data_IF_595996382661
#
_entry.id   IF_595996382661
#
_cell.length_a   1.000
_cell.length_b   1.000
_cell.length_c   1.000
_cell.angle_alpha   90.00
_cell.angle_beta   90.00
_cell.angle_gamma   90.00
#
_symmetry.space_group_name_H-M   'P 1'
#
loop_
_entity.id
_entity.type
_entity.pdbx_description
1 polymer ?
#
# COMPACT_ATOMS: atom_id res chain seq x y z
N UNK A 1 21.77 5.72 41.32
CA UNK A 1 21.57 4.00 40.90
C UNK A 1 20.11 3.72 40.59
N UNK A 2 19.08 4.80 41.14
CA UNK A 2 17.86 4.25 40.83
C UNK A 2 17.78 4.54 39.49
N UNK A 3 18.12 5.69 38.99
CA UNK A 3 17.74 6.33 37.10
C UNK A 3 18.46 5.14 36.30
N UNK A 4 19.94 4.64 36.73
CA UNK A 4 20.41 3.62 35.61
C UNK A 4 19.25 2.05 36.04
N UNK A 5 18.77 2.05 36.85
CA UNK A 5 18.13 0.89 36.98
C UNK A 5 16.86 0.84 36.15
N UNK A 6 16.03 2.09 36.21
CA UNK A 6 14.80 2.55 35.30
C UNK A 6 15.55 2.78 33.70
N UNK A 7 16.47 3.41 33.42
CA UNK A 7 16.69 3.43 32.04
C UNK A 7 17.21 2.10 31.35
N UNK A 8 17.88 0.94 32.28
CA UNK A 8 18.05 -0.52 32.06
C UNK A 8 16.80 -1.38 31.56
N UNK A 9 15.40 -0.57 32.55
CA UNK A 9 14.29 -1.52 32.07
C UNK A 9 13.72 -0.76 31.38
N UNK A 10 13.92 0.20 30.85
CA UNK A 10 13.21 0.83 29.62
C UNK A 10 13.83 0.56 28.95
N UNK A 11 15.62 -0.04 28.61
CA UNK A 11 16.12 -0.43 27.66
C UNK A 11 15.65 -1.73 27.63
N UNK A 12 15.40 -2.60 28.12
CA UNK A 12 14.56 -3.48 27.95
C UNK A 12 13.20 -3.71 27.71
N UNK A 13 12.53 -3.16 27.83
CA UNK A 13 11.09 -2.93 26.81
C UNK A 13 11.82 -2.84 25.29
N UNK A 14 11.77 -1.78 24.98
CA UNK A 14 12.60 -1.19 23.76
C UNK A 14 12.95 -2.76 23.46
N UNK A 15 14.01 -3.61 23.94
CA UNK A 15 14.35 -4.30 23.05
C UNK A 15 13.57 -5.73 22.56
N UNK A 16 12.52 -6.01 23.92
CA UNK A 16 11.26 -7.07 23.40
C UNK A 16 10.50 -6.45 22.30
N UNK A 17 10.14 -4.91 22.26
CA UNK A 17 9.25 -4.51 21.25
C UNK A 17 10.48 -4.44 19.70
N UNK A 18 11.41 -4.38 20.00
CA UNK A 18 12.18 -4.73 18.88
C UNK A 18 12.44 -6.08 18.36
N UNK A 19 12.21 -6.82 19.08
CA UNK A 19 12.31 -8.43 18.77
C UNK A 19 11.03 -9.21 18.05
N UNK A 20 9.66 -8.83 18.76
CA UNK A 20 8.12 -8.43 18.66
C UNK A 20 8.00 -7.82 16.99
N UNK A 21 8.53 -6.78 16.56
CA UNK A 21 8.37 -6.31 15.13
C UNK A 21 9.42 -6.99 14.12
N UNK A 22 10.28 -7.50 14.50
CA UNK A 22 11.49 -8.17 13.74
C UNK A 22 10.95 -9.20 13.67
N UNK A 23 10.30 -10.32 14.44
CA UNK A 23 9.54 -11.57 14.36
C UNK A 23 8.04 -11.47 12.95
N UNK A 24 8.09 -9.91 12.70
CA UNK A 24 6.36 -9.79 12.25
C UNK A 24 7.32 -9.54 10.71
N UNK A 25 8.25 -9.08 10.95
CA UNK A 25 8.89 -8.79 9.53
C UNK A 25 9.35 -10.23 8.73
N UNK A 26 10.05 -10.84 9.20
CA UNK A 26 10.26 -12.04 9.00
C UNK A 26 8.72 -12.78 8.86
N UNK A 27 7.94 -13.06 9.67
CA UNK A 27 6.77 -13.84 9.28
C UNK A 27 5.72 -13.72 7.85
N UNK A 28 5.92 -12.28 8.01
CA UNK A 28 6.01 -11.51 6.53
C UNK A 28 6.61 -11.79 5.43
N UNK A 29 7.86 -11.90 5.23
CA UNK A 29 8.87 -12.36 4.37
C UNK A 29 8.90 -13.50 4.34
N UNK A 30 8.56 -14.61 4.88
CA UNK A 30 8.50 -15.88 5.19
C UNK A 30 7.13 -15.77 3.97
N UNK A 31 6.19 -15.66 4.20
CA UNK A 31 4.66 -15.53 3.61
C UNK A 31 4.83 -15.05 1.81
N UNK A 32 6.04 -14.15 1.70
CA UNK A 32 6.45 -13.37 0.28
C UNK A 32 7.33 -13.94 -0.12
N UNK A 33 8.39 -15.11 0.33
CA UNK A 33 9.15 -16.30 -0.39
C UNK A 33 8.04 -17.59 -0.49
N UNK A 34 7.13 -17.75 0.19
CA UNK A 34 6.42 -18.89 -0.48
C UNK A 34 5.58 -18.33 -1.35
N UNK A 35 5.78 -17.26 -1.90
CA UNK A 35 4.68 -16.83 -3.52
C UNK A 35 6.15 -17.55 -4.40
N UNK A 36 6.08 -18.69 -5.00
CA UNK A 36 6.86 -18.94 -5.57
C UNK A 36 6.92 -18.27 -7.09
N UNK A 37 7.66 -18.25 -7.96
CA UNK A 37 7.95 -17.51 -8.98
C UNK A 37 7.42 -18.64 -10.46
N UNK A 38 6.02 -18.11 -11.08
CA UNK A 38 5.39 -19.24 -12.36
C UNK A 38 6.39 -18.65 -13.58
N UNK A 39 7.75 -18.79 -13.72
CA UNK A 39 7.37 -18.96 -14.86
C UNK A 39 6.94 -19.78 -16.05
N UNK A 40 5.78 -19.30 -16.98
CA UNK A 40 5.83 -20.02 -18.35
C UNK A 40 4.88 -18.75 -19.33
N UNK A 41 5.22 -18.93 -20.41
CA UNK A 41 5.26 -17.81 -21.58
C UNK A 41 3.36 -18.04 -22.12
N UNK A 42 3.54 -17.32 -23.56
CA UNK A 42 1.82 -16.82 -23.59
C UNK A 42 1.04 -17.41 -24.42
N UNK A 43 -0.46 -17.50 -24.37
CA UNK A 43 -1.43 -17.85 -25.23
C UNK A 43 -2.57 -17.04 -25.39
N UNK A 44 -2.91 -16.22 -26.35
CA UNK A 44 -4.32 -16.37 -26.75
C UNK A 44 -5.63 -15.86 -25.58
N UNK A 45 -6.23 -14.85 -26.26
CA UNK A 45 -7.73 -14.33 -26.44
C UNK A 45 -8.76 -15.52 -26.22
N UNK A 46 -9.33 -15.30 -25.03
CA UNK A 46 -10.47 -15.74 -24.79
C UNK A 46 -11.55 -15.41 -24.07
N UNK A 47 -12.93 -15.12 -24.39
CA UNK A 47 -14.02 -14.21 -23.65
C UNK A 47 -14.46 -15.32 -22.33
N UNK A 48 -14.85 -14.40 -21.55
CA UNK A 48 -16.21 -14.96 -20.57
C UNK A 48 -16.05 -15.34 -19.31
N UNK A 49 -16.59 -14.40 -18.16
CA UNK A 49 -17.21 -14.99 -16.78
C UNK A 49 -16.35 -15.31 -15.39
N UNK A 50 -16.52 -14.04 -15.06
CA UNK A 50 -16.80 -14.60 -13.68
C UNK A 50 -15.78 -14.78 -12.49
N UNK A 51 -15.55 -13.77 -11.19
CA UNK A 51 -15.69 -13.82 -9.94
C UNK A 51 -14.44 -13.72 -9.35
N UNK A 52 -13.57 -12.89 -8.26
CA UNK A 52 -14.55 -12.99 -7.29
C UNK A 52 -14.62 -11.66 -6.37
N UNK A 53 -15.76 -11.12 -5.64
CA UNK A 53 -16.22 -10.11 -4.58
C UNK A 53 -15.07 -10.60 -3.61
N UNK A 54 -13.65 -10.45 -3.29
CA UNK A 54 -13.23 -10.34 -2.35
C UNK A 54 -13.24 -9.57 -1.42
N UNK A 55 -13.99 -10.17 -0.63
CA UNK A 55 -14.31 -9.57 1.22
C UNK A 55 -13.16 -9.27 1.94
N UNK A 56 -12.85 -7.74 2.13
CA UNK A 56 -12.14 -7.18 2.06
C UNK A 56 -11.96 -7.21 4.34
N UNK A 57 -11.46 -7.74 4.86
CA UNK A 57 -11.18 -7.62 6.21
C UNK A 57 -11.34 -6.06 6.62
N UNK A 58 -11.99 -5.63 7.52
CA UNK A 58 -11.65 -4.21 8.16
C UNK A 58 -10.16 -3.44 8.25
N UNK A 59 -9.27 -3.81 7.19
CA UNK A 59 -7.71 -3.11 7.36
C UNK A 59 -8.05 -1.62 7.08
N UNK A 60 -7.94 -1.48 8.19
CA UNK A 60 -7.78 0.55 8.35
C UNK A 60 -7.10 0.93 6.82
N UNK A 61 -8.41 1.91 6.29
CA UNK A 61 -7.90 1.66 5.03
C UNK A 61 -6.55 2.87 4.86
N UNK A 62 -5.61 2.83 4.57
CA UNK A 62 -4.92 3.71 4.22
C UNK A 62 -4.90 4.73 3.43
N UNK A 63 -4.74 5.96 4.05
CA UNK A 63 -4.77 6.66 2.94
C UNK A 63 -4.27 6.66 1.65
N UNK A 64 -3.27 5.92 1.20
CA UNK A 64 -2.80 5.58 -0.26
C UNK A 64 -3.66 4.61 -0.87
N UNK A 65 -4.24 3.71 0.35
CA UNK A 65 -5.44 3.05 -0.49
C UNK A 65 -6.77 3.31 -0.90
N UNK A 66 -7.13 4.68 -0.21
CA UNK A 66 -8.35 5.67 -0.70
C UNK A 66 -7.54 6.13 -2.18
N UNK A 67 -6.72 6.74 -2.00
CA UNK A 67 -6.31 7.66 -3.10
C UNK A 67 -6.59 6.35 -4.31
N UNK A 68 -6.02 5.06 -4.56
CA UNK A 68 -5.67 3.92 -5.32
C UNK A 68 -7.09 3.72 -5.59
N UNK A 69 -8.14 3.63 -4.56
CA UNK A 69 -9.47 3.20 -4.75
C UNK A 69 -10.04 4.43 -5.67
N UNK A 70 -9.76 5.43 -5.76
CA UNK A 70 -10.38 6.86 -6.21
C UNK A 70 -9.70 6.72 -7.58
N UNK A 71 -8.48 6.58 -8.44
CA UNK A 71 -7.95 6.55 -9.27
C UNK A 71 -8.16 5.51 -10.09
N UNK A 72 -8.80 4.34 -9.46
CA UNK A 72 -8.79 2.85 -9.88
C UNK A 72 -10.60 2.97 -10.38
N UNK A 73 -11.38 3.85 -10.20
CA UNK A 73 -13.11 3.71 -10.09
C UNK A 73 -13.40 5.02 -11.25
N UNK A 74 -12.09 5.65 -11.81
CA UNK A 74 -12.33 6.28 -12.95
C UNK A 74 -11.79 6.10 -14.09
N UNK A 75 -12.22 6.29 -15.26
CA UNK A 75 -11.85 5.32 -16.31
C UNK A 75 -11.15 6.39 -17.04
N UNK A 76 -11.20 7.47 -16.90
CA UNK A 76 -10.92 8.76 -17.99
C UNK A 76 -9.23 9.73 -17.25
N UNK A 77 -9.43 8.60 -15.83
CA UNK A 77 -8.27 9.52 -15.01
C UNK A 77 -8.81 10.47 -13.90
N UNK A 78 -8.01 10.42 -12.63
CA UNK A 78 -8.44 11.81 -11.49
C UNK A 78 -7.42 12.58 -11.63
N UNK A 79 -8.15 14.23 -11.60
CA UNK A 79 -7.17 15.53 -10.95
C UNK A 79 -7.13 15.46 -9.58
N UNK A 80 -5.55 16.30 -9.44
CA UNK A 80 -5.23 17.02 -8.17
C UNK A 80 -6.70 17.16 -7.32
N UNK A 81 -7.17 17.92 -7.84
CA UNK A 81 -8.39 18.74 -6.99
C UNK A 81 -9.16 17.66 -6.75
N UNK A 82 -9.82 16.88 -7.40
CA UNK A 82 -10.63 15.87 -7.47
C UNK A 82 -10.13 14.70 -5.87
N UNK A 83 -8.77 14.45 -6.27
CA UNK A 83 -8.41 13.19 -5.17
C UNK A 83 -8.17 13.85 -4.16
N UNK A 84 -7.77 15.29 -3.84
CA UNK A 84 -7.66 15.65 -1.92
C UNK A 84 -9.42 16.05 -1.74
N UNK A 85 -10.64 16.14 -2.46
CA UNK A 85 -11.80 16.29 -2.23
C UNK A 85 -12.45 15.02 -1.72
N UNK A 86 -12.22 13.80 -2.39
CA UNK A 86 -12.43 12.72 -2.63
C UNK A 86 -11.70 11.34 -1.81
N UNK A 87 -10.39 11.83 -1.60
CA UNK A 87 -9.53 11.25 -0.18
C UNK A 87 -9.21 11.77 0.80
N UNK A 88 -10.11 13.26 1.15
CA UNK A 88 -10.08 14.05 2.68
C UNK A 88 -8.13 14.62 2.47
N UNK A 89 -7.66 14.22 1.91
CA UNK A 89 -5.86 14.41 2.58
C UNK A 89 -5.07 16.04 1.86
N UNK A 90 -4.70 16.43 2.66
CA UNK A 90 -3.72 17.19 2.37
C UNK A 90 -3.24 17.35 0.87
N UNK A 91 -2.51 18.07 0.06
CA UNK A 91 -2.40 18.55 -0.97
C UNK A 91 -0.55 18.01 -1.01
N UNK A 92 0.24 18.38 0.44
CA UNK A 92 1.37 17.81 0.41
C UNK A 92 1.88 16.17 0.59
N UNK A 93 0.91 15.39 1.39
CA UNK A 93 0.58 14.15 1.74
C UNK A 93 0.35 13.67 0.63
N UNK A 94 -0.54 14.02 -0.19
CA UNK A 94 -1.47 13.52 -1.61
C UNK A 94 -0.24 13.34 -2.72
N UNK A 95 0.46 14.51 -2.59
CA UNK A 95 1.63 14.48 -4.03
C UNK A 95 2.51 13.25 -3.39
N UNK A 96 2.86 13.18 -1.81
CA UNK A 96 3.84 11.84 -1.74
C UNK A 96 3.22 10.96 -2.37
N UNK A 97 1.96 10.43 -1.97
CA UNK A 97 0.89 9.66 -2.24
C UNK A 97 1.55 8.81 -3.65
N UNK A 98 0.63 9.89 -4.29
CA UNK A 98 1.24 9.95 -5.96
C UNK A 98 2.23 9.28 -6.20
N UNK A 99 3.24 9.88 -5.82
CA UNK A 99 4.84 9.58 -6.38
C UNK A 99 4.63 8.36 -6.10
N UNK A 100 4.94 8.01 -4.82
CA UNK A 100 4.85 6.66 -4.23
C UNK A 100 3.94 5.81 -5.02
N UNK A 101 2.52 5.83 -5.28
CA UNK A 101 1.83 5.23 -6.09
C UNK A 101 2.38 4.80 -7.87
N UNK A 102 3.14 5.94 -8.20
CA UNK A 102 3.52 6.20 -10.15
C UNK A 102 5.12 5.11 -9.53
N UNK A 103 5.65 5.47 -8.53
CA UNK A 103 6.91 4.64 -8.49
C UNK A 103 6.50 3.11 -8.04
N UNK A 104 5.45 2.53 -7.75
CA UNK A 104 5.57 1.61 -7.66
C UNK A 104 4.61 0.88 -8.80
N UNK A 105 4.69 1.66 -9.98
CA UNK A 105 4.10 1.28 -11.00
C UNK A 105 1.99 1.08 -10.84
N UNK A 106 1.66 1.38 -9.87
CA UNK A 106 0.04 1.10 -9.72
C UNK A 106 -0.62 2.20 -10.57
N UNK A 107 -0.26 3.52 -10.87
CA UNK A 107 -0.31 4.71 -11.70
C UNK A 107 0.35 5.01 -12.31
N UNK A 108 -0.40 6.06 -13.74
CA UNK A 108 0.33 6.29 -14.68
C UNK A 108 -0.34 8.02 -14.93
N UNK A 109 0.33 8.72 -15.26
CA UNK A 109 0.24 9.88 -15.49
C UNK A 109 -0.50 9.80 -17.08
N UNK A 110 -1.49 10.17 -17.06
CA UNK A 110 -2.74 10.37 -18.39
C UNK A 110 -2.71 11.92 -18.86
N UNK A 111 -1.97 12.86 -18.74
CA UNK A 111 -2.02 14.33 -18.91
C UNK A 111 -1.50 14.71 -17.85
N UNK A 112 -1.24 16.26 -18.00
CA UNK A 112 -1.04 17.11 -17.06
C UNK A 112 -1.90 16.99 -15.66
N UNK A 113 -1.33 16.76 -14.70
CA UNK A 113 -2.16 16.39 -13.75
C UNK A 113 -3.24 15.51 -13.93
N UNK A 114 -3.22 14.46 -14.46
CA UNK A 114 -3.98 13.75 -14.49
C UNK A 114 -3.49 12.15 -14.01
N UNK A 115 -4.51 11.55 -13.67
CA UNK A 115 -3.48 9.78 -12.97
C UNK A 115 -4.81 9.28 -13.48
N UNK A 116 -4.38 7.96 -13.98
CA UNK A 116 -5.31 6.62 -14.64
C UNK A 116 -4.39 5.71 -14.04
N UNK A 117 -4.85 4.20 -13.81
CA UNK A 117 -4.53 3.32 -13.43
C UNK A 117 -3.94 2.86 -14.53
N UNK A 118 -2.20 2.30 -13.65
CA UNK A 118 -1.11 1.89 -14.98
C UNK A 118 -1.73 0.56 -15.64
#
# INVERSE_FOLDING_TARGET
>A
MKQLKKDLEAISKKLKQLTLKAEKIANKLNKLDKAKPVKAKPVKKSKAKAKPKTTKKPVKVSAAATVLAVIKRSRKGVDVATLKSKAGIGSTTLNSIIYRLKKNGKIKSGGRGIYVKA
#
